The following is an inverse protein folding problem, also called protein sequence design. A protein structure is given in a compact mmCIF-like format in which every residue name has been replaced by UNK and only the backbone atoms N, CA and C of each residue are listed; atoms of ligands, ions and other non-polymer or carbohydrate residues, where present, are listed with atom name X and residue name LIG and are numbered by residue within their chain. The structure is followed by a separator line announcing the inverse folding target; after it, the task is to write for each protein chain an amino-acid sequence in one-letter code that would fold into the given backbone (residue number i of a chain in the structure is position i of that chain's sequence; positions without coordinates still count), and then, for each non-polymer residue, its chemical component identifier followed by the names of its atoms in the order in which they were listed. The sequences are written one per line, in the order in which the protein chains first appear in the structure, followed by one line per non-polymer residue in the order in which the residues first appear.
data_IF_563588489018
#
_entry.id   IF_563588489018
#
_cell.length_a   1.000
_cell.length_b   1.000
_cell.length_c   1.000
_cell.angle_alpha   90.00
_cell.angle_beta   90.00
_cell.angle_gamma   90.00
#
_symmetry.space_group_name_H-M   'P 1'
#
loop_
_entity.id
_entity.type
_entity.pdbx_description
1 polymer ?
#
# COMPACT_ATOMS: atom_id res chain seq x y z
N UNK A 1 -20.80 -15.67 2.51
CA UNK A 1 -20.11 -15.94 3.36
C UNK A 1 -20.12 -14.67 3.91
N UNK A 2 -20.45 -14.56 5.28
CA UNK A 2 -20.31 -13.32 5.92
C UNK A 2 -19.29 -12.59 6.77
N UNK A 3 -18.74 -11.92 6.21
CA UNK A 3 -17.07 -11.93 7.22
C UNK A 3 -17.73 -10.71 7.82
N UNK A 4 -17.36 -10.66 9.40
CA UNK A 4 -17.76 -10.41 10.83
C UNK A 4 -18.14 -9.03 10.73
N UNK A 5 -18.36 -7.82 11.04
CA UNK A 5 -18.54 -6.67 11.14
C UNK A 5 -17.29 -5.75 10.92
N UNK A 6 -15.75 -6.42 11.71
CA UNK A 6 -14.91 -5.80 11.45
C UNK A 6 -14.08 -6.40 10.41
N UNK A 7 -14.06 -7.20 9.89
CA UNK A 7 -13.25 -8.26 8.63
C UNK A 7 -13.18 -7.49 7.40
N UNK A 8 -12.62 -7.51 6.87
CA UNK A 8 -12.68 -7.05 5.35
C UNK A 8 -11.62 -7.34 4.49
N UNK A 9 -11.85 -8.18 3.62
CA UNK A 9 -11.31 -8.97 2.88
C UNK A 9 -11.86 -8.50 1.12
N UNK A 10 -10.82 -7.93 0.22
CA UNK A 10 -10.48 -7.46 -0.84
C UNK A 10 -10.09 -8.42 -1.74
N UNK A 11 -10.25 -8.89 -2.78
CA UNK A 11 -8.92 -9.36 -4.22
C UNK A 11 -9.64 -9.00 -5.49
N UNK A 12 -8.75 -8.24 -6.30
CA UNK A 12 -8.74 -7.94 -7.64
C UNK A 12 -7.59 -8.30 -8.34
N UNK A 13 -7.60 -8.93 -9.19
CA UNK A 13 -7.13 -9.76 -9.84
C UNK A 13 -7.08 -10.18 -11.59
N UNK A 14 -6.26 -9.42 -11.86
CA UNK A 14 -6.55 -9.46 -13.71
C UNK A 14 -4.99 -10.02 -13.78
N UNK A 15 -4.70 -11.03 -14.47
CA UNK A 15 -3.88 -11.30 -15.17
C UNK A 15 -4.04 -11.70 -16.63
N UNK A 16 -3.46 -11.89 -17.47
CA UNK A 16 -3.76 -12.06 -19.01
C UNK A 16 -2.38 -12.99 -19.38
N UNK A 17 -2.65 -13.72 -20.94
CA UNK A 17 -1.21 -14.53 -21.44
C UNK A 17 -0.71 -14.13 -21.57
N UNK A 18 -0.69 -13.07 -22.27
CA UNK A 18 0.44 -11.84 -23.24
C UNK A 18 -0.22 -10.77 -23.14
N UNK A 19 0.66 -9.88 -23.58
CA UNK A 19 0.63 -8.16 -23.47
C UNK A 19 -0.48 -7.84 -24.50
N UNK A 20 -0.36 -8.62 -25.41
CA UNK A 20 -1.50 -8.05 -26.52
C UNK A 20 -3.13 -8.31 -26.28
N UNK A 21 -3.45 -9.43 -24.76
CA UNK A 21 -4.73 -9.87 -24.91
C UNK A 21 -5.61 -8.69 -24.88
N UNK A 22 -5.81 -7.91 -24.25
CA UNK A 22 -6.83 -6.85 -24.37
C UNK A 22 -7.08 -5.51 -25.64
N UNK A 23 -6.13 -5.97 -26.34
CA UNK A 23 -6.01 -5.58 -27.98
C UNK A 23 -6.77 -6.40 -29.35
N UNK A 24 -6.52 -7.61 -28.69
CA UNK A 24 -7.39 -8.74 -29.59
C UNK A 24 -8.85 -9.08 -28.79
N UNK A 25 -8.89 -9.12 -27.79
CA UNK A 25 -10.44 -9.33 -27.08
C UNK A 25 -10.90 -8.41 -26.38
N UNK A 26 -11.98 -7.28 -26.70
CA UNK A 26 -13.03 -7.00 -25.38
C UNK A 26 -13.66 -7.60 -24.38
N UNK A 27 -13.20 -7.26 -23.43
CA UNK A 27 -13.73 -7.97 -21.91
C UNK A 27 -14.13 -6.88 -21.04
N UNK A 28 -14.77 -7.12 -20.43
CA UNK A 28 -15.94 -6.54 -19.09
C UNK A 28 -14.62 -5.81 -18.36
N UNK A 29 -13.68 -6.57 -18.15
CA UNK A 29 -12.60 -6.42 -16.84
C UNK A 29 -11.47 -6.26 -17.31
N UNK A 30 -11.37 -5.42 -18.83
CA UNK A 30 -10.02 -4.45 -19.16
C UNK A 30 -10.24 -4.43 -20.78
N UNK A 31 -9.43 -3.33 -21.27
CA UNK A 31 -9.83 -2.45 -22.40
C UNK A 31 -8.18 -2.40 -23.14
N UNK A 32 -8.48 -2.34 -24.68
CA UNK A 32 -7.02 -2.10 -25.09
C UNK A 32 -5.96 -0.76 -24.87
N UNK A 33 -6.92 0.13 -24.13
CA UNK A 33 -6.61 1.26 -23.32
C UNK A 33 -5.66 1.04 -22.24
N UNK A 34 -5.53 -0.75 -21.34
CA UNK A 34 -4.92 -0.85 -20.55
C UNK A 34 -3.40 -0.94 -20.46
N UNK A 35 -2.43 0.00 -19.75
CA UNK A 35 -1.21 -0.97 -20.32
C UNK A 35 -0.64 -1.38 -19.04
N UNK A 36 -1.32 -1.97 -18.48
CA UNK A 36 -0.92 -3.01 -17.13
C UNK A 36 -2.28 -4.00 -16.67
N UNK A 37 -2.17 -4.86 -15.83
CA UNK A 37 -3.21 -5.71 -15.07
C UNK A 37 -2.77 -5.21 -13.79
N UNK A 38 -3.76 -4.95 -12.74
CA UNK A 38 -3.30 -5.22 -10.94
C UNK A 38 -3.76 -6.38 -10.75
N UNK A 39 -2.66 -6.76 -9.87
CA UNK A 39 -2.71 -8.38 -9.06
C UNK A 39 -2.96 -7.38 -7.56
N UNK A 40 -4.03 -7.47 -7.03
CA UNK A 40 -4.03 -6.91 -5.61
C UNK A 40 -4.80 -7.39 -4.71
N UNK A 41 -4.30 -8.14 -3.82
CA UNK A 41 -4.99 -8.66 -2.44
C UNK A 41 -5.21 -7.89 -1.57
N UNK A 42 -5.85 -8.21 -0.67
CA UNK A 42 -5.95 -7.31 0.93
C UNK A 42 -6.80 -7.70 1.73
N UNK A 43 -5.95 -8.35 3.24
CA UNK A 43 -6.94 -8.40 4.25
C UNK A 43 -6.86 -7.84 5.33
N UNK A 44 -7.94 -7.06 6.12
CA UNK A 44 -7.68 -6.24 7.37
C UNK A 44 -8.98 -6.35 8.02
N UNK A 45 -8.44 -5.65 9.01
CA UNK A 45 -9.28 -5.75 10.50
C UNK A 45 -9.57 -4.13 10.68
N UNK A 46 -10.39 -3.92 10.45
CA UNK A 46 -11.37 -2.49 11.29
C UNK A 46 -11.87 -2.45 12.61
N UNK A 47 -11.91 -1.46 13.16
CA UNK A 47 -12.51 -1.19 14.74
C UNK A 47 -12.67 0.45 14.69
N UNK A 48 -13.50 0.75 15.52
CA UNK A 48 -14.06 1.97 15.87
C UNK A 48 -12.61 3.10 16.02
N UNK A 49 -11.87 2.38 16.68
CA UNK A 49 -10.45 3.85 16.72
C UNK A 49 -9.07 2.95 15.79
N UNK A 50 -9.28 1.88 15.25
CA UNK A 50 -8.07 1.20 14.75
C UNK A 50 -8.28 0.43 13.55
N UNK A 51 -7.93 0.83 12.53
CA UNK A 51 -7.39 -0.05 11.72
C UNK A 51 -6.07 -1.01 11.30
N UNK A 52 -6.09 -1.88 10.90
CA UNK A 52 -4.77 -2.57 10.18
C UNK A 52 -5.12 -3.45 8.79
N UNK A 53 -4.45 -3.33 7.71
CA UNK A 53 -4.50 -3.99 6.36
C UNK A 53 -3.39 -4.25 5.75
N UNK A 54 -3.30 -5.49 6.06
CA UNK A 54 -2.45 -6.54 5.16
C UNK A 54 -2.44 -6.72 3.55
N UNK A 55 -1.61 -5.92 3.00
CA UNK A 55 -2.23 -6.25 1.04
C UNK A 55 -0.74 -7.11 0.28
N UNK A 56 -0.82 -7.10 -0.49
CA UNK A 56 0.01 -7.14 -1.63
C UNK A 56 -0.60 -7.05 -3.08
N UNK A 57 0.36 -6.45 -3.55
CA UNK A 57 -0.07 -5.17 -4.93
C UNK A 57 1.21 -6.10 -5.98
N UNK A 58 0.85 -6.14 -7.04
CA UNK A 58 1.62 -6.81 -7.90
C UNK A 58 0.68 -6.18 -9.31
N UNK A 59 1.61 -5.65 -10.27
CA UNK A 59 1.25 -5.15 -11.43
C UNK A 59 2.23 -5.83 -12.70
N UNK A 60 1.20 -6.40 -13.78
CA UNK A 60 1.45 -7.19 -14.96
C UNK A 60 1.82 -6.12 -16.25
N UNK A 61 2.97 -5.64 -16.23
CA UNK A 61 2.75 -4.46 -17.02
C UNK A 61 3.11 -5.06 -18.90
N UNK A 62 1.73 -4.29 -19.56
CA UNK A 62 1.68 -4.70 -20.82
C UNK A 62 2.71 -4.27 -22.24
N UNK A 63 4.16 -4.29 -21.74
CA UNK A 63 5.23 -3.84 -23.09
C UNK A 63 6.13 -5.19 -22.51
N UNK A 64 6.54 -5.66 -24.41
CA UNK A 64 7.93 -6.35 -24.12
C UNK A 64 9.12 -6.28 -23.47
N UNK A 65 9.09 -4.79 -24.15
CA UNK A 65 10.53 -4.45 -24.15
C UNK A 65 10.79 -3.99 -23.03
N UNK A 66 10.06 -3.28 -21.90
CA UNK A 66 10.30 -3.14 -20.44
C UNK A 66 8.76 -3.08 -19.55
N UNK A 67 8.85 -4.59 -18.78
CA UNK A 67 8.37 -4.99 -18.06
C UNK A 67 8.91 -4.60 -16.34
N UNK A 68 9.86 -4.45 -16.15
CA UNK A 68 9.99 -4.38 -14.50
C UNK A 68 9.20 -3.29 -13.78
N UNK A 69 8.93 -4.04 -13.04
CA UNK A 69 8.09 -3.59 -11.90
C UNK A 69 8.11 -3.89 -10.74
N UNK A 70 7.67 -2.48 -9.44
CA UNK A 70 8.01 -3.04 -8.21
C UNK A 70 6.64 -3.64 -8.20
N UNK A 71 6.65 -5.18 -7.13
CA UNK A 71 5.06 -5.23 -6.29
C UNK A 71 5.61 -5.07 -4.74
N UNK A 72 4.31 -4.80 -4.05
CA UNK A 72 4.47 -4.59 -2.58
C UNK A 72 4.29 -6.06 -2.19
N UNK A 73 5.30 -6.77 -1.44
CA UNK A 73 4.98 -7.89 -0.94
C UNK A 73 5.56 -8.80 0.54
N UNK A 74 5.19 -8.11 1.43
CA UNK A 74 3.56 -7.55 1.54
C UNK A 74 3.95 -6.55 1.76
N UNK A 75 2.60 -5.43 2.13
CA UNK A 75 2.38 -4.06 2.56
C UNK A 75 1.59 -3.91 3.88
N UNK A 76 2.15 -3.39 5.25
CA UNK A 76 1.11 -3.49 6.04
C UNK A 76 1.04 -2.24 6.42
N UNK A 77 -0.18 -1.60 6.67
CA UNK A 77 -0.61 -0.13 7.14
C UNK A 77 -1.50 -0.44 8.60
N UNK A 78 -1.46 0.49 9.17
CA UNK A 78 -1.64 0.33 10.53
C UNK A 78 -2.58 2.07 11.01
N UNK A 79 -3.56 1.82 11.12
CA UNK A 79 -3.96 3.65 11.87
C UNK A 79 -4.52 3.00 12.92
N UNK A 80 -4.40 4.20 13.83
CA UNK A 80 -4.88 4.48 15.42
C UNK A 80 -5.33 5.64 15.86
N UNK A 81 -6.77 5.49 16.03
CA UNK A 81 -7.32 7.64 16.25
C UNK A 81 -7.95 7.47 17.37
N UNK A 82 -7.50 8.03 18.30
CA UNK A 82 -7.59 8.35 19.62
C UNK A 82 -8.36 10.12 19.69
N UNK A 83 -9.84 10.25 19.47
CA UNK A 83 -10.01 11.43 19.89
C UNK A 83 -9.92 11.73 21.05
N UNK A 84 -10.64 12.91 21.65
CA UNK A 84 -10.42 13.44 23.13
C UNK A 84 -9.67 13.81 24.02
N UNK A 85 -8.29 13.78 23.68
CA UNK A 85 -7.18 14.14 24.08
C UNK A 85 -7.34 15.10 24.76
N UNK A 86 -7.45 15.89 25.34
CA UNK A 86 -7.84 17.11 26.10
C UNK A 86 -8.68 18.04 24.84
N UNK A 87 -8.10 19.05 24.79
CA UNK A 87 -8.39 19.43 23.62
C UNK A 87 -8.09 19.03 22.35
N UNK A 88 -7.24 17.97 21.82
CA UNK A 88 -6.69 17.58 20.56
C UNK A 88 -7.04 16.13 20.11
N UNK A 89 -7.27 16.01 19.09
CA UNK A 89 -7.36 14.81 18.17
C UNK A 89 -6.43 13.90 17.87
N UNK A 90 -5.72 12.75 18.25
CA UNK A 90 -4.61 12.36 17.56
C UNK A 90 -4.51 10.89 16.36
N UNK A 91 -3.74 10.77 15.88
CA UNK A 91 -3.83 9.81 14.60
C UNK A 91 -2.42 9.48 14.78
N UNK A 92 -2.51 8.08 14.52
CA UNK A 92 -1.28 7.47 14.35
C UNK A 92 -0.93 6.75 12.95
N UNK A 93 0.06 6.56 12.35
CA UNK A 93 -0.02 5.91 11.29
C UNK A 93 1.53 5.45 11.17
N UNK A 94 1.39 4.25 10.94
CA UNK A 94 2.28 2.75 10.48
C UNK A 94 2.48 2.51 9.23
N UNK A 95 3.43 2.30 8.82
CA UNK A 95 3.68 1.44 7.13
C UNK A 95 4.50 0.39 7.46
N UNK A 96 4.41 -1.09 7.24
CA UNK A 96 5.61 -1.70 6.70
C UNK A 96 5.49 -2.66 5.42
N UNK A 97 7.05 -2.18 4.17
CA UNK A 97 6.32 -2.54 3.21
C UNK A 97 7.55 -2.97 2.62
N UNK A 98 7.39 -4.34 1.89
CA UNK A 98 8.41 -4.57 1.46
C UNK A 98 8.39 -4.71 -0.22
N UNK A 99 9.29 -4.14 -0.78
CA UNK A 99 9.52 -4.01 -2.33
C UNK A 99 10.41 -4.99 -2.93
N UNK A 100 9.80 -5.71 -3.94
CA UNK A 100 10.36 -7.06 -4.95
C UNK A 100 10.29 -6.46 -6.19
N UNK A 101 11.22 -6.76 -7.22
CA UNK A 101 10.79 -6.18 -8.81
C UNK A 101 10.24 -7.08 -9.08
N UNK A 102 10.10 -7.61 -10.51
CA UNK A 102 9.74 -8.37 -11.47
C UNK A 102 11.10 -8.92 -12.03
N UNK A 103 11.91 -8.32 -12.06
CA UNK A 103 13.41 -8.40 -12.47
C UNK A 103 14.56 -8.45 -11.10
N UNK A 104 15.05 -10.22 -11.18
CA UNK A 104 16.03 -10.33 -10.00
C UNK A 104 17.10 -9.14 -10.00
N UNK A 105 17.80 -8.70 -10.83
CA UNK A 105 19.14 -7.57 -10.97
C UNK A 105 18.62 -6.12 -10.76
N UNK A 106 17.30 -6.00 -9.71
CA UNK A 106 16.72 -5.35 -9.29
C UNK A 106 17.44 -5.04 -7.99
N UNK A 107 17.39 -3.95 -7.10
CA UNK A 107 17.20 -3.74 -5.82
C UNK A 107 15.95 -3.88 -5.29
N UNK A 108 16.32 -4.56 -4.26
CA UNK A 108 14.84 -5.11 -3.13
C UNK A 108 14.57 -3.86 -2.25
N UNK A 109 13.92 -3.68 -1.65
CA UNK A 109 13.89 -2.70 -0.54
C UNK A 109 12.68 -3.11 1.03
N UNK A 110 13.30 -2.86 2.07
CA UNK A 110 12.13 -2.38 2.92
C UNK A 110 12.43 -1.15 3.68
N UNK A 111 10.43 -0.60 3.68
CA UNK A 111 10.64 0.35 4.48
C UNK A 111 9.36 0.16 5.64
N UNK A 112 10.34 1.12 6.51
CA UNK A 112 9.07 0.89 7.71
C UNK A 112 8.71 2.72 7.75
N UNK A 113 7.95 3.31 7.93
CA UNK A 113 7.66 4.52 8.19
C UNK A 113 6.66 4.53 9.27
N UNK A 114 6.47 5.85 10.10
CA UNK A 114 5.95 5.93 11.13
C UNK A 114 5.73 7.45 11.33
N UNK A 115 4.42 8.13 11.39
CA UNK A 115 3.44 9.53 11.04
C UNK A 115 2.72 9.49 12.20
N UNK A 116 3.08 10.21 13.47
CA UNK A 116 2.08 10.64 14.43
C UNK A 116 1.79 12.12 14.30
N UNK A 117 0.29 12.22 14.27
CA UNK A 117 0.15 13.30 13.69
C UNK A 117 -1.06 13.71 15.50
N UNK A 118 -1.09 15.10 15.49
CA UNK A 118 -2.08 15.49 16.48
C UNK A 118 -2.52 17.21 15.81
N UNK A 119 -4.02 17.08 15.93
CA UNK A 119 -4.84 17.84 15.41
C UNK A 119 -5.81 18.77 16.59
N UNK A 120 -5.78 20.30 16.79
CA UNK A 120 -6.68 20.91 17.34
C UNK A 120 -7.64 21.48 17.05
N UNK A 121 -9.11 21.03 17.18
CA UNK A 121 -9.99 21.38 16.37
C UNK A 121 -10.39 22.65 17.20
N UNK A 122 -10.94 24.16 16.55
CA UNK A 122 -11.59 24.77 17.14
C UNK A 122 -12.73 25.48 16.86
N UNK A 123 -13.87 25.30 17.12
CA UNK A 123 -14.68 25.83 16.45
C UNK A 123 -15.96 26.60 17.40
N UNK A 124 -16.60 27.20 16.73
CA UNK A 124 -17.91 28.45 17.25
C UNK A 124 -18.86 28.41 16.30
N UNK A 125 -19.90 29.15 16.70
CA UNK A 125 -20.70 29.76 15.51
C UNK A 125 -20.58 29.90 14.16
N UNK A 126 -19.75 31.28 14.21
CA UNK A 126 -19.24 31.37 12.97
C UNK A 126 -18.33 31.49 12.48
N UNK A 127 -17.20 30.33 12.91
CA UNK A 127 -16.17 29.49 12.39
C UNK A 127 -15.77 28.76 12.85
N UNK A 128 -14.69 28.44 12.04
CA UNK A 128 -13.82 26.98 12.72
C UNK A 128 -12.22 27.25 11.89
N UNK A 129 -11.09 26.84 12.85
CA UNK A 129 -10.30 26.58 12.56
C UNK A 129 -9.38 25.54 13.35
N UNK A 130 -8.37 25.10 12.48
CA UNK A 130 -8.27 23.42 12.73
C UNK A 130 -6.42 23.97 12.53
N UNK A 131 -5.85 23.24 13.62
CA UNK A 131 -4.38 23.06 13.33
C UNK A 131 -3.42 22.23 14.10
N UNK A 132 -2.82 21.37 12.73
CA UNK A 132 -2.14 20.06 12.62
C UNK A 132 -0.72 20.11 12.91
N UNK A 133 0.00 19.45 13.92
CA UNK A 133 1.04 18.97 13.60
C UNK A 133 1.58 17.76 13.61
N UNK A 134 2.59 17.35 12.45
CA UNK A 134 2.78 15.64 12.13
C UNK A 134 4.27 15.46 11.75
N UNK A 135 4.76 14.36 12.46
CA UNK A 135 6.26 14.03 12.21
C UNK A 135 6.10 12.85 11.38
N UNK A 136 7.19 12.79 10.17
CA UNK A 136 7.48 12.24 9.01
C UNK A 136 8.39 11.12 9.34
N UNK A 137 8.89 9.99 9.90
CA UNK A 137 9.92 9.33 10.04
C UNK A 137 9.58 8.08 9.36
N UNK A 138 10.86 7.70 8.54
CA UNK A 138 11.13 6.43 7.64
C UNK A 138 12.72 6.38 8.21
N UNK A 139 12.99 5.13 8.94
CA UNK A 139 14.50 4.80 9.09
C UNK A 139 14.45 3.94 7.77
N UNK A 140 15.93 4.16 7.19
CA UNK A 140 16.77 3.45 6.17
C UNK A 140 17.25 2.02 6.54
N UNK A 141 16.41 0.83 6.15
CA UNK A 141 17.00 -0.37 6.28
C UNK A 141 18.74 0.16 6.11
N UNK A 142 19.55 -1.12 6.62
CA UNK A 142 20.99 -1.42 6.26
C UNK A 142 20.60 -1.84 4.88
N UNK A 143 21.75 -1.35 4.22
CA UNK A 143 22.09 -2.13 2.52
C UNK A 143 22.33 -3.29 3.06
N UNK A 144 22.07 -4.40 2.55
CA UNK A 144 22.32 -5.67 2.39
C UNK A 144 23.61 -6.25 1.32
N UNK A 145 24.69 -6.52 1.85
CA UNK A 145 26.08 -6.82 1.32
C UNK A 145 25.42 -7.59 0.41
N UNK A 146 25.86 -7.06 -1.23
CA UNK A 146 26.18 -7.58 -2.01
C UNK A 146 26.73 -8.98 -2.02
N UNK A 147 25.43 -9.73 -2.14
CA UNK A 147 26.11 -11.83 -2.43
C UNK A 147 26.69 -11.61 -3.38
N UNK A 148 28.44 -12.01 -3.26
CA UNK A 148 29.19 -12.42 -4.55
C UNK A 148 28.96 -13.79 -4.48
N UNK A 149 28.46 -13.80 -5.70
CA UNK A 149 28.21 -15.21 -6.54
C UNK A 149 29.83 -15.94 -6.68
N UNK A 150 30.80 -16.20 -6.06
CA UNK A 150 31.67 -17.34 -6.34
C UNK A 150 30.78 -18.31 -7.35
N UNK A 151 30.60 -18.77 -8.32
CA UNK A 151 30.94 -19.67 -9.34
C UNK A 151 31.81 -20.81 -9.26
N UNK A 152 31.65 -22.22 -8.62
CA UNK A 152 32.56 -23.26 -8.76
C UNK A 152 32.22 -24.14 -9.63
#
# INVERSE_FOLDING_TARGET
MSLTRYGRLNADYTKVSDPDYFNDFSSKYGSSTDGYATQKFSAGYVNQNFDATVSTKQFQVFNRESSNSYAAQPQLDVNYYQNDVGPFDTHLYGQAVHFVNTNGNMPEATRVHFEPTINLPLSNGWGSINTEAKLLATPLPAKQPRQLQFHQ
#
